data_IF_781068050797
#
_entry.id   IF_781068050797
#
_cell.length_a   1.000
_cell.length_b   1.000
_cell.length_c   1.000
_cell.angle_alpha   90.00
_cell.angle_beta   90.00
_cell.angle_gamma   90.00
#
_symmetry.space_group_name_H-M   'P 1'
#
loop_
_entity.id
_entity.type
_entity.pdbx_description
1 polymer ?
#
# COMPACT_ATOMS: atom_id res chain seq x y z
N UNK A 1 -15.64 -19.10 -1.16
CA UNK A 1 -14.21 -18.80 -2.43
C UNK A 1 -13.35 -18.27 -1.92
N UNK A 2 -12.06 -18.73 -0.99
CA UNK A 2 -11.28 -17.33 -0.66
C UNK A 2 -10.61 -17.12 -2.21
N UNK A 3 -10.20 -15.87 -2.20
CA UNK A 3 -9.58 -15.27 -3.72
C UNK A 3 -7.86 -15.34 -2.96
N UNK A 4 -7.27 -16.59 -4.23
CA UNK A 4 -5.72 -16.87 -3.40
C UNK A 4 -4.90 -15.78 -4.40
N UNK A 5 -4.06 -14.91 -4.53
CA UNK A 5 -3.10 -14.53 -5.25
C UNK A 5 -3.79 -13.41 -5.83
N UNK A 6 -4.51 -12.82 -5.00
CA UNK A 6 -5.00 -11.30 -5.28
C UNK A 6 -3.81 -10.40 -5.28
N UNK A 7 -3.40 -9.09 -5.97
CA UNK A 7 -3.06 -7.91 -6.35
C UNK A 7 -4.16 -6.67 -5.28
N UNK A 8 -3.52 -5.82 -4.50
CA UNK A 8 -4.45 -4.96 -3.82
C UNK A 8 -4.16 -3.35 -4.79
N UNK A 9 -5.22 -3.20 -5.54
CA UNK A 9 -4.33 -1.19 -5.83
C UNK A 9 -6.20 -0.48 -5.68
N UNK A 10 -5.58 0.59 -6.25
CA UNK A 10 -6.87 1.49 -6.44
C UNK A 10 -7.03 2.21 -4.96
N UNK A 11 -6.60 3.42 -5.12
CA UNK A 11 -6.81 4.72 -4.22
C UNK A 11 -5.66 4.27 -2.58
N UNK A 12 -4.80 3.52 -2.68
CA UNK A 12 -3.92 2.74 -1.80
C UNK A 12 -3.06 4.03 -1.56
N UNK A 13 -2.70 3.91 -0.03
CA UNK A 13 -1.91 5.06 0.72
C UNK A 13 -1.45 4.52 1.87
N UNK A 14 -1.00 5.14 2.29
CA UNK A 14 -0.27 5.14 4.21
C UNK A 14 -1.03 4.83 4.73
N UNK A 15 -2.26 5.43 4.91
CA UNK A 15 -3.50 5.65 6.12
C UNK A 15 -3.87 4.46 5.78
N UNK A 16 -4.30 3.90 4.45
CA UNK A 16 -5.09 2.81 4.51
C UNK A 16 -4.75 1.58 4.30
N UNK A 17 -3.44 0.99 3.99
CA UNK A 17 -2.68 -0.25 3.14
C UNK A 17 -2.72 -0.96 4.36
N UNK A 18 -2.39 -0.96 5.63
CA UNK A 18 -2.19 -1.68 6.96
C UNK A 18 -4.08 -2.53 7.00
N UNK A 19 -4.87 -1.86 6.84
CA UNK A 19 -6.23 -2.37 7.12
C UNK A 19 -6.84 -3.03 5.54
N UNK A 20 -6.10 -2.74 4.19
CA UNK A 20 -6.47 -3.63 2.79
C UNK A 20 -5.42 -5.31 3.60
N UNK A 21 -4.30 -5.08 3.68
CA UNK A 21 -3.36 -6.36 3.90
C UNK A 21 -3.93 -6.88 5.18
N UNK A 22 -4.57 -6.04 6.24
CA UNK A 22 -5.40 -7.07 7.24
C UNK A 22 -6.70 -7.34 6.80
N UNK A 23 -7.62 -7.28 5.86
CA UNK A 23 -8.52 -7.53 5.41
C UNK A 23 -8.55 -8.63 4.53
N UNK A 24 -7.96 -8.25 3.15
CA UNK A 24 -7.32 -9.27 2.23
C UNK A 24 -6.15 -10.01 1.98
N UNK A 25 -5.65 -9.96 2.66
CA UNK A 25 -4.08 -10.62 2.52
C UNK A 25 -3.51 -11.26 1.30
N UNK A 26 -3.09 -9.80 0.65
CA UNK A 26 -2.83 -10.06 -1.12
C UNK A 26 -1.49 -10.14 -1.28
N UNK A 27 -1.11 -11.19 -1.93
CA UNK A 27 -0.13 -11.51 -2.51
C UNK A 27 1.08 -10.04 -2.88
N UNK A 28 0.26 -9.14 -3.74
CA UNK A 28 0.94 -7.78 -4.19
C UNK A 28 0.55 -6.94 -4.06
N UNK A 29 0.98 -5.80 -3.54
CA UNK A 29 0.04 -4.28 -2.87
C UNK A 29 0.36 -3.30 -4.48
N UNK A 30 -0.38 -2.90 -5.36
CA UNK A 30 0.06 -1.55 -6.40
C UNK A 30 -0.17 -0.27 -5.39
N UNK A 31 0.30 0.60 -6.10
CA UNK A 31 0.52 1.94 -5.44
C UNK A 31 1.11 2.90 -6.17
N UNK A 32 -0.23 3.85 -6.91
CA UNK A 32 0.12 4.99 -7.54
C UNK A 32 -0.04 6.41 -6.89
N UNK A 33 -1.79 6.96 -7.24
CA UNK A 33 -1.78 8.29 -7.09
C UNK A 33 -1.48 8.45 -5.35
N UNK A 34 -1.60 7.32 -4.51
CA UNK A 34 -1.56 7.45 -2.89
C UNK A 34 -0.69 7.83 -2.15
N UNK A 35 0.74 7.76 -3.37
CA UNK A 35 2.10 8.63 -3.28
C UNK A 35 2.60 9.69 -4.25
N UNK A 36 1.39 10.29 -4.74
CA UNK A 36 1.92 11.50 -5.59
C UNK A 36 1.23 12.95 -4.70
N UNK A 37 2.09 13.98 -5.11
CA UNK A 37 1.33 15.49 -4.63
C UNK A 37 0.85 16.42 -5.24
N UNK A 38 1.71 15.73 -6.78
CA UNK A 38 0.27 15.83 -7.69
C UNK A 38 0.21 15.00 -8.86
N UNK A 39 -1.34 14.91 -9.90
CA UNK A 39 -1.12 14.08 -10.76
C UNK A 39 0.14 13.46 -11.69
N UNK A 40 1.02 12.67 -11.54
CA UNK A 40 2.31 11.31 -12.29
C UNK A 40 3.26 12.24 -11.44
N UNK A 41 3.57 13.02 -10.62
CA UNK A 41 4.21 13.41 -9.60
C UNK A 41 4.61 13.10 -8.18
N UNK A 42 5.47 12.04 -7.95
CA UNK A 42 5.59 10.74 -6.86
C UNK A 42 6.11 12.21 -5.67
N UNK A 43 5.64 11.81 -4.37
CA UNK A 43 5.80 12.39 -3.35
C UNK A 43 7.43 11.60 -2.72
N UNK A 44 8.37 12.05 -2.12
CA UNK A 44 9.52 11.36 -1.29
C UNK A 44 8.87 11.08 -0.24
N UNK A 45 8.38 12.28 0.30
CA UNK A 45 7.57 12.30 1.90
C UNK A 45 6.82 10.94 1.70
N UNK A 46 5.41 11.10 0.78
CA UNK A 46 4.55 10.02 1.42
C UNK A 46 4.79 8.57 0.40
N UNK A 47 6.49 8.32 -0.39
CA UNK A 47 6.79 7.22 -0.36
C UNK A 47 7.61 6.41 0.92
N UNK A 48 8.04 7.55 1.56
CA UNK A 48 8.67 7.07 3.08
C UNK A 48 7.49 6.48 4.18
N UNK A 49 6.54 7.61 3.81
CA UNK A 49 5.81 7.16 5.28
C UNK A 49 4.90 6.06 4.22
N UNK A 50 4.74 5.52 3.29
CA UNK A 50 3.88 4.09 2.38
C UNK A 50 4.89 3.12 3.35
N UNK A 51 6.35 3.30 2.93
CA UNK A 51 7.19 2.29 2.64
C UNK A 51 7.37 1.87 4.35
N UNK A 52 7.64 3.04 5.25
CA UNK A 52 7.66 2.78 6.78
C UNK A 52 6.29 1.86 6.99
N UNK A 53 4.99 2.52 6.31
CA UNK A 53 3.87 1.28 7.39
C UNK A 53 4.13 -0.07 6.21
N UNK A 54 4.17 -0.22 5.31
CA UNK A 54 4.70 -1.24 4.43
C UNK A 54 5.38 -2.20 5.35
N UNK A 55 6.70 -2.00 5.72
CA UNK A 55 7.80 -2.80 6.35
C UNK A 55 7.76 -2.90 7.51
N UNK A 56 6.86 -2.52 8.21
CA UNK A 56 6.41 -2.54 9.43
C UNK A 56 5.88 -3.96 9.38
N UNK A 57 4.44 -4.27 8.55
CA UNK A 57 3.97 -5.22 8.49
C UNK A 57 5.02 -6.40 7.95
N UNK A 58 5.38 -6.03 6.74
CA UNK A 58 6.65 -7.17 6.28
C UNK A 58 7.36 -7.73 7.32
N UNK A 59 8.19 -6.95 8.03
CA UNK A 59 9.11 -7.86 8.64
C UNK A 59 8.47 -7.67 10.28
N UNK A 60 7.13 -7.47 10.70
CA UNK A 60 6.64 -7.66 11.85
C UNK A 60 7.56 -6.47 13.04
N UNK A 61 7.87 -5.59 12.67
CA UNK A 61 8.75 -4.40 13.39
C UNK A 61 7.06 -3.10 13.88
#
# INVERSE_FOLDING_TARGET
KSLKNIMLAGGINSGNVAKGIKKFKPLIIDVNSGVEFKPGYKSEKLLQEFFKRVNKIRYGK
#
